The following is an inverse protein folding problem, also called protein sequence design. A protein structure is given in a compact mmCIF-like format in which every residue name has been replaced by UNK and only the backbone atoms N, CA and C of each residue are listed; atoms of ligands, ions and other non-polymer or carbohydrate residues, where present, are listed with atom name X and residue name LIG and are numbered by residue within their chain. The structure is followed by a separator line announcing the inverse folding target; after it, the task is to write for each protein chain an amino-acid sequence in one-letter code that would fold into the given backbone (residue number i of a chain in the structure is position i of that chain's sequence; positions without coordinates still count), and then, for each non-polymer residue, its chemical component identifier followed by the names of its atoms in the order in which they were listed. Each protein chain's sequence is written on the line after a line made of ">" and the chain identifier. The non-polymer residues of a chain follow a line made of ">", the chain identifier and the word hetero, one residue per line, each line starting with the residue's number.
data_IF_121262591366
#
_entry.id   IF_121262591366
#
_cell.length_a   1.000
_cell.length_b   1.000
_cell.length_c   1.000
_cell.angle_alpha   90.00
_cell.angle_beta   90.00
_cell.angle_gamma   90.00
#
_symmetry.space_group_name_H-M   'P 1'
#
loop_
_entity.id
_entity.type
_entity.pdbx_description
1 polymer ?
#
# COMPACT_ATOMS: atom_id res chain seq x y z
N UNK A 1 17.13 27.58 12.01
CA UNK A 1 16.40 27.92 12.75
C UNK A 1 16.18 26.82 13.93
N UNK A 2 15.90 27.40 15.43
CA UNK A 2 14.84 26.65 15.94
C UNK A 2 13.37 26.52 15.79
N UNK A 3 12.63 25.34 16.60
CA UNK A 3 11.38 25.02 16.45
C UNK A 3 10.71 26.35 16.33
N UNK A 4 10.58 26.81 17.65
CA UNK A 4 9.78 27.92 17.64
C UNK A 4 9.47 28.91 16.65
N UNK A 5 11.17 29.38 15.91
CA UNK A 5 10.50 30.33 14.79
C UNK A 5 10.55 29.72 13.50
N UNK A 6 10.48 28.23 13.36
CA UNK A 6 9.57 27.52 12.52
C UNK A 6 8.63 27.63 12.65
N UNK A 7 7.90 27.06 13.60
CA UNK A 7 6.10 27.43 13.97
C UNK A 7 5.87 28.59 13.66
N UNK A 8 6.41 29.71 14.08
CA UNK A 8 6.26 30.71 13.98
C UNK A 8 5.89 31.22 12.18
N UNK A 9 7.31 31.19 11.72
CA UNK A 9 6.92 31.50 10.50
C UNK A 9 5.66 30.88 9.55
N UNK A 10 5.38 29.92 9.96
CA UNK A 10 4.67 28.62 9.23
C UNK A 10 3.02 29.15 9.71
N UNK A 11 2.83 29.65 11.16
CA UNK A 11 1.75 30.31 11.28
C UNK A 11 1.21 31.82 10.23
N UNK A 12 2.11 32.20 10.50
CA UNK A 12 2.46 33.55 9.76
C UNK A 12 2.17 33.28 7.71
N UNK A 13 1.43 32.43 7.83
CA UNK A 13 1.56 31.68 6.52
C UNK A 13 3.25 32.12 5.37
N UNK A 14 4.20 32.25 6.00
CA UNK A 14 5.75 32.62 5.41
C UNK A 14 6.15 31.34 4.88
N UNK A 15 7.04 31.57 3.60
CA UNK A 15 7.37 30.60 2.97
C UNK A 15 8.45 29.94 3.54
N UNK A 16 8.16 28.28 4.14
CA UNK A 16 8.87 27.50 4.84
C UNK A 16 9.95 26.55 3.94
N UNK A 17 9.78 26.36 2.51
CA UNK A 17 10.24 25.51 1.79
C UNK A 17 11.15 25.40 1.46
N UNK A 18 12.66 26.20 1.76
CA UNK A 18 13.85 26.26 1.80
C UNK A 18 14.19 25.63 3.06
N UNK A 19 13.40 25.33 4.17
CA UNK A 19 13.96 24.61 5.57
C UNK A 19 12.94 22.87 5.57
N UNK A 20 12.49 22.72 4.41
CA UNK A 20 11.83 21.59 3.88
C UNK A 20 12.46 20.64 3.14
N UNK A 21 12.61 18.98 4.02
CA UNK A 21 13.43 18.18 3.15
C UNK A 21 12.35 17.24 2.43
N UNK A 22 12.43 18.05 1.06
CA UNK A 22 11.43 17.29 0.39
C UNK A 22 11.85 16.33 -0.53
N UNK A 23 13.42 15.58 -0.34
CA UNK A 23 13.34 14.71 -1.15
C UNK A 23 12.84 13.31 -1.25
N UNK A 24 11.72 13.07 -0.26
CA UNK A 24 10.58 11.86 -0.59
C UNK A 24 9.38 12.11 0.11
N UNK A 25 9.39 13.99 -0.58
CA UNK A 25 8.02 14.28 -0.77
C UNK A 25 7.03 14.04 -1.78
N UNK A 26 5.65 13.20 -1.80
CA UNK A 26 5.01 13.22 -2.99
C UNK A 26 4.33 14.29 -3.12
N UNK A 27 4.43 15.06 -4.60
CA UNK A 27 3.85 15.53 -4.81
C UNK A 27 1.88 15.37 -5.01
N UNK A 28 1.18 15.78 -4.96
CA UNK A 28 -0.17 15.43 -5.29
C UNK A 28 -0.19 14.98 -7.00
N UNK A 29 0.10 16.04 -7.61
CA UNK A 29 0.17 15.32 -9.66
C UNK A 29 0.53 14.19 -9.35
N UNK A 30 1.77 13.93 -8.57
CA UNK A 30 2.14 12.67 -8.55
C UNK A 30 2.00 11.11 -8.05
N UNK A 31 0.64 11.36 -6.90
CA UNK A 31 -0.09 10.32 -6.31
C UNK A 31 -0.76 9.16 -7.39
N UNK A 32 -0.68 9.95 -8.41
CA UNK A 32 -0.90 8.66 -10.07
C UNK A 32 0.03 7.19 -10.27
N UNK A 33 1.29 7.92 -9.76
CA UNK A 33 2.47 7.13 -9.77
C UNK A 33 2.39 5.79 -8.58
N UNK A 34 1.81 6.38 -7.54
CA UNK A 34 1.96 5.10 -6.76
C UNK A 34 1.14 3.96 -6.95
N UNK A 35 0.22 4.12 -8.17
CA UNK A 35 -0.15 2.75 -8.48
C UNK A 35 -0.96 2.27 -7.67
N UNK A 36 -1.62 3.45 -6.79
CA UNK A 36 -3.20 2.94 -5.99
C UNK A 36 -4.91 2.97 -6.06
N UNK A 37 -4.60 2.35 -8.10
CA UNK A 37 -5.70 2.49 -8.68
C UNK A 37 -6.04 1.24 -8.69
N UNK A 38 -7.20 0.67 -7.99
CA UNK A 38 -7.80 -0.54 -7.65
C UNK A 38 -8.52 -0.75 -8.82
N UNK A 39 -8.00 -2.40 -9.91
CA UNK A 39 -8.50 -2.44 -10.95
C UNK A 39 -9.77 -4.30 -10.37
N UNK A 40 -10.51 -3.88 -10.42
CA UNK A 40 -11.81 -4.97 -10.77
C UNK A 40 -11.86 -6.36 -11.36
N UNK A 41 -11.23 -7.76 -10.81
CA UNK A 41 -11.47 -9.04 -11.67
C UNK A 41 -12.26 -9.83 -10.86
N UNK A 42 -12.68 -10.45 -12.48
CA UNK A 42 -13.57 -11.72 -11.53
C UNK A 42 -12.68 -13.00 -12.19
N UNK A 43 -12.92 -13.74 -10.86
CA UNK A 43 -12.48 -15.00 -11.15
C UNK A 43 -13.16 -16.28 -10.71
N UNK A 44 -13.20 -17.19 -11.34
CA UNK A 44 -14.35 -18.61 -10.52
C UNK A 44 -13.12 -19.36 -10.29
N UNK A 45 -13.77 -20.23 -9.20
CA UNK A 45 -12.67 -20.93 -8.17
C UNK A 45 -13.61 -22.64 -8.27
N UNK A 46 -12.97 -23.72 -8.26
CA UNK A 46 -13.80 -24.72 -8.01
C UNK A 46 -14.47 -25.00 -6.31
N UNK A 47 -15.81 -25.21 -6.32
CA UNK A 47 -16.05 -25.23 -4.70
C UNK A 47 -15.30 -25.44 -3.52
N UNK A 48 -14.35 -26.91 -3.66
CA UNK A 48 -13.85 -27.24 -2.59
C UNK A 48 -12.78 -25.85 -2.61
N UNK A 49 -12.60 -25.26 -3.25
CA UNK A 49 -11.18 -24.26 -3.00
C UNK A 49 -11.79 -22.73 -2.43
N UNK A 50 -13.14 -22.88 -2.61
CA UNK A 50 -14.20 -21.60 -1.99
C UNK A 50 -14.06 -21.99 -0.19
N UNK A 51 -14.61 -23.56 -0.15
CA UNK A 51 -14.65 -23.81 1.33
C UNK A 51 -13.17 -23.74 1.97
N UNK A 52 -12.45 -24.44 1.25
CA UNK A 52 -10.76 -24.12 2.01
C UNK A 52 -10.16 -22.42 2.18
N UNK A 53 -10.83 -22.12 1.27
CA UNK A 53 -10.51 -20.53 1.78
C UNK A 53 -11.65 -19.95 2.71
N UNK A 54 -12.87 -20.18 2.61
CA UNK A 54 -13.57 -19.89 4.01
C UNK A 54 -13.27 -20.24 5.54
N UNK A 55 -12.64 -21.48 5.20
CA UNK A 55 -12.25 -22.28 6.63
C UNK A 55 -10.85 -21.27 7.03
N UNK A 56 -10.04 -20.83 6.08
CA UNK A 56 -8.72 -20.59 6.58
C UNK A 56 -8.83 -18.80 6.93
N UNK A 57 -9.86 -18.19 6.65
CA UNK A 57 -10.16 -16.93 6.49
C UNK A 57 -11.10 -16.78 8.22
N UNK A 58 -12.04 -17.80 8.39
CA UNK A 58 -12.81 -18.23 9.71
C UNK A 58 -11.42 -18.17 10.99
N UNK A 59 -10.24 -19.03 10.99
CA UNK A 59 -9.81 -19.36 11.58
C UNK A 59 -8.75 -17.84 12.08
N UNK A 60 -8.38 -17.20 11.24
CA UNK A 60 -7.64 -16.05 11.81
C UNK A 60 -8.67 -14.57 12.02
N UNK A 61 -9.82 -15.05 11.55
CA UNK A 61 -11.18 -13.99 12.00
C UNK A 61 -10.92 -13.11 11.01
N UNK A 62 -10.98 -13.61 9.14
CA UNK A 62 -11.10 -11.98 8.22
C UNK A 62 -11.66 -12.60 7.14
N UNK A 63 -12.07 -12.18 6.08
CA UNK A 63 -13.18 -12.26 4.96
C UNK A 63 -12.40 -13.16 4.06
N UNK A 64 -13.35 -13.99 3.21
CA UNK A 64 -12.31 -14.85 2.17
C UNK A 64 -11.81 -13.67 1.29
N UNK A 65 -12.51 -12.30 0.93
CA UNK A 65 -11.80 -11.72 -0.19
C UNK A 65 -10.37 -11.37 0.74
N UNK A 66 -10.20 -11.04 2.11
CA UNK A 66 -9.08 -10.35 2.81
C UNK A 66 -7.90 -11.53 2.12
N UNK A 67 -8.51 -12.85 2.48
CA UNK A 67 -7.44 -13.48 2.62
C UNK A 67 -6.64 -14.07 1.15
N UNK A 68 -7.17 -13.52 0.23
CA UNK A 68 -6.92 -14.03 -1.46
C UNK A 68 -6.13 -13.10 -1.82
N UNK A 69 -6.50 -11.75 -1.33
CA UNK A 69 -5.97 -10.45 -1.13
C UNK A 69 -3.77 -10.51 -0.71
N UNK A 70 -4.09 -11.09 0.04
CA UNK A 70 -2.95 -11.41 1.51
C UNK A 70 -2.40 -12.80 0.31
N UNK A 71 -2.82 -13.76 0.29
CA UNK A 71 -1.66 -14.89 -0.80
C UNK A 71 -1.38 -14.78 -1.84
N UNK A 72 -2.05 -13.74 -2.15
CA UNK A 72 -1.85 -13.40 -3.74
C UNK A 72 -0.45 -12.76 -3.84
N UNK A 73 -0.50 -11.66 -2.92
CA UNK A 73 0.77 -10.46 -2.97
C UNK A 73 1.85 -11.50 -2.75
N UNK A 74 1.58 -12.46 -1.92
CA UNK A 74 2.76 -13.06 -0.95
C UNK A 74 3.20 -14.03 -1.84
N UNK A 75 2.15 -14.95 -2.73
CA UNK A 75 2.89 -15.61 -4.34
C UNK A 75 3.51 -14.95 -5.28
N UNK A 76 3.04 -13.51 -5.56
CA UNK A 76 3.79 -12.72 -6.33
C UNK A 76 4.93 -11.95 -5.82
N UNK A 77 4.95 -11.90 -4.69
CA UNK A 77 6.64 -11.89 -4.10
C UNK A 77 7.56 -12.33 -3.43
N UNK A 78 7.08 -14.07 -3.62
CA UNK A 78 7.80 -14.92 -3.93
C UNK A 78 8.27 -15.41 -5.39
N UNK A 79 7.53 -15.47 -6.46
CA UNK A 79 8.10 -15.28 -7.47
C UNK A 79 8.83 -14.21 -8.31
N UNK A 80 8.67 -13.30 -7.70
CA UNK A 80 9.55 -11.89 -8.28
C UNK A 80 11.29 -12.05 -7.25
N UNK A 81 10.99 -12.62 -6.30
CA UNK A 81 12.21 -12.87 -5.67
C UNK A 81 13.15 -14.16 -6.36
N UNK A 82 12.28 -15.04 -6.59
CA UNK A 82 12.77 -16.38 -7.60
C UNK A 82 13.45 -15.87 -8.86
N UNK A 83 12.83 -15.23 -9.38
CA UNK A 83 13.22 -14.23 -10.68
C UNK A 83 14.61 -13.56 -10.52
N UNK A 84 14.75 -12.89 -9.65
CA UNK A 84 15.97 -12.46 -9.14
C UNK A 84 17.28 -13.46 -9.07
N UNK A 85 17.11 -14.27 -8.20
CA UNK A 85 18.30 -15.46 -8.39
C UNK A 85 18.43 -16.70 -9.03
N UNK A 86 17.52 -16.07 -10.40
CA UNK A 86 17.70 -17.39 -11.28
C UNK A 86 18.51 -16.66 -12.50
#
# INVERSE_FOLDING_TARGET
>A
MTAQEFDKKFDDGEDISEYLDLSTAIRLKDIKKLKTETKKVNVDFPEWVVESLDKEAKKIGVTRQSIIKVWIAERLKEEAEHLQVS
#
